data_IF_777091200445
#
_entry.id   IF_777091200445
#
_cell.length_a   1.000
_cell.length_b   1.000
_cell.length_c   1.000
_cell.angle_alpha   90.00
_cell.angle_beta   90.00
_cell.angle_gamma   90.00
#
_symmetry.space_group_name_H-M   'P 1'
#
loop_
_entity.id
_entity.type
_entity.pdbx_description
1 polymer ?
#
# COMPACT_ATOMS: atom_id res chain seq x y z
N UNK A 1 -10.35 23.41 38.93
CA UNK A 1 -9.56 22.24 39.58
C UNK A 1 -9.37 21.10 38.15
N UNK A 2 -7.93 21.42 38.04
CA UNK A 2 -7.02 21.16 37.27
C UNK A 2 -6.92 19.60 37.23
N UNK A 3 -7.69 19.04 36.38
CA UNK A 3 -6.94 17.31 36.31
C UNK A 3 -5.84 17.13 35.35
N UNK A 4 -4.60 16.51 36.35
CA UNK A 4 -3.49 16.44 35.49
C UNK A 4 -3.45 15.74 34.47
N UNK A 5 -3.05 16.03 33.12
CA UNK A 5 -2.74 15.22 31.71
C UNK A 5 -2.43 13.92 31.74
N UNK A 6 -1.53 13.96 33.05
CA UNK A 6 -0.80 12.34 33.15
C UNK A 6 -1.62 11.57 33.63
N UNK A 7 -3.09 11.67 34.19
CA UNK A 7 -3.88 10.40 34.54
C UNK A 7 -4.56 10.10 33.13
N UNK A 8 -4.55 10.79 32.33
CA UNK A 8 -5.37 10.73 31.78
C UNK A 8 -5.15 9.74 30.19
N UNK A 9 -3.47 9.85 30.14
CA UNK A 9 -3.27 9.59 29.32
C UNK A 9 -2.66 7.97 29.97
N UNK A 10 -2.16 7.76 31.40
CA UNK A 10 -2.39 5.98 32.22
C UNK A 10 -3.61 4.88 31.89
N UNK A 11 -5.14 5.95 31.82
CA UNK A 11 -5.89 5.10 31.80
C UNK A 11 -6.39 5.10 30.36
N UNK A 12 -5.35 5.45 29.01
CA UNK A 12 -5.56 4.99 27.79
C UNK A 12 -3.97 3.85 27.36
N UNK A 13 -3.59 4.21 28.00
CA UNK A 13 -2.53 2.79 28.02
C UNK A 13 -3.11 1.48 28.49
N UNK A 14 -3.40 1.40 29.53
CA UNK A 14 -4.47 0.33 29.86
C UNK A 14 -5.41 -0.33 29.29
N UNK A 15 -5.92 0.54 27.96
CA UNK A 15 -6.91 0.09 26.75
C UNK A 15 -5.98 -0.75 25.83
N UNK A 16 -4.81 -0.17 25.60
CA UNK A 16 -4.00 -0.96 24.75
C UNK A 16 -3.38 -2.41 24.76
N UNK A 17 -4.18 -3.29 25.02
CA UNK A 17 -4.08 -4.66 25.69
C UNK A 17 -3.61 -5.17 24.56
N UNK A 18 -4.28 -4.87 23.41
CA UNK A 18 -4.17 -5.82 21.60
C UNK A 18 -3.28 -4.53 21.11
N UNK A 19 -2.59 -5.29 20.82
CA UNK A 19 -1.61 -5.54 18.80
C UNK A 19 -2.39 -4.86 18.05
N UNK A 20 -2.68 -2.75 18.21
CA UNK A 20 -3.79 -2.96 17.53
C UNK A 20 -3.19 -2.03 16.35
N UNK A 21 -3.58 -2.98 15.51
CA UNK A 21 -3.26 -2.62 13.83
C UNK A 21 -4.78 -1.56 13.73
N UNK A 22 -4.35 -0.55 13.20
CA UNK A 22 -5.34 0.72 12.36
C UNK A 22 -5.06 0.27 10.83
N UNK A 23 -6.64 0.28 10.57
CA UNK A 23 -6.86 -0.02 9.66
C UNK A 23 -7.72 1.20 8.82
N UNK A 24 -7.60 2.04 7.80
CA UNK A 24 -8.32 3.09 7.04
C UNK A 24 -8.34 2.40 6.04
N UNK A 25 -9.44 2.93 5.08
CA UNK A 25 -10.36 2.34 4.00
C UNK A 25 -10.72 3.32 3.25
N UNK A 26 -10.01 3.39 1.77
CA UNK A 26 -9.94 4.55 0.81
C UNK A 26 -10.62 3.60 -0.75
N UNK A 27 -11.21 4.22 -1.25
CA UNK A 27 -11.82 4.24 -2.70
C UNK A 27 -10.83 5.23 -3.48
N UNK A 28 -9.88 3.63 -4.25
CA UNK A 28 -9.45 5.21 -5.48
C UNK A 28 -9.92 4.65 -7.13
N UNK A 29 -8.92 4.75 -7.75
CA UNK A 29 -8.91 4.59 -9.38
C UNK A 29 -7.52 4.28 -9.96
N UNK A 30 -7.39 3.56 -10.60
CA UNK A 30 -6.06 3.19 -11.32
C UNK A 30 -5.13 4.15 -11.44
N UNK A 31 -5.83 5.47 -12.37
CA UNK A 31 -5.10 6.68 -12.97
C UNK A 31 -4.48 7.58 -11.62
N UNK A 32 -5.26 8.13 -11.12
CA UNK A 32 -4.58 8.75 -9.25
C UNK A 32 -3.72 7.70 -8.44
N UNK A 33 -4.18 6.26 -8.39
CA UNK A 33 -3.14 5.23 -7.81
C UNK A 33 -1.77 5.75 -8.61
N UNK A 34 -1.64 4.94 -9.71
CA UNK A 34 -0.49 4.94 -10.43
C UNK A 34 0.42 6.84 -11.08
N UNK A 35 -0.43 7.71 -10.67
CA UNK A 35 0.00 8.99 -10.25
C UNK A 35 0.49 9.39 -8.99
N UNK A 36 0.40 8.16 -8.18
CA UNK A 36 1.31 9.05 -6.48
C UNK A 36 1.90 7.98 -6.69
N UNK A 37 1.99 6.67 -7.12
CA UNK A 37 3.20 5.61 -6.89
C UNK A 37 4.50 6.01 -6.94
N UNK A 38 5.32 7.17 -7.90
CA UNK A 38 6.63 7.55 -8.43
C UNK A 38 7.19 8.01 -7.18
N UNK A 39 6.55 8.68 -6.12
CA UNK A 39 6.64 9.02 -5.14
C UNK A 39 6.90 9.06 -4.03
N UNK A 40 7.05 7.68 -3.92
CA UNK A 40 7.19 6.59 -2.92
C UNK A 40 8.90 6.72 -2.79
N UNK A 41 9.39 6.64 -3.93
CA UNK A 41 11.05 6.44 -3.95
C UNK A 41 11.03 4.64 -4.00
N UNK A 42 10.90 4.25 -2.88
CA UNK A 42 11.15 3.13 -2.55
C UNK A 42 10.14 2.20 -1.80
N UNK A 43 9.43 0.97 -2.36
CA UNK A 43 8.62 0.32 -1.42
C UNK A 43 8.82 -1.08 -1.53
N UNK A 44 8.80 -1.99 -0.74
CA UNK A 44 8.54 -3.34 -1.09
C UNK A 44 7.35 -3.83 -1.58
N UNK A 45 7.35 -4.35 -2.60
CA UNK A 45 6.29 -4.30 -3.45
C UNK A 45 5.59 -5.96 -3.70
N UNK A 46 4.43 -6.38 -3.07
CA UNK A 46 4.36 -7.62 -3.24
C UNK A 46 2.71 -8.22 -3.94
N UNK A 47 3.00 -8.86 -4.92
CA UNK A 47 2.08 -9.23 -6.20
C UNK A 47 1.34 -10.13 -5.32
N UNK A 48 -0.21 -10.30 -5.24
CA UNK A 48 -0.38 -11.52 -4.14
C UNK A 48 -1.31 -12.48 -5.25
N UNK A 49 -1.74 -13.89 -4.66
CA UNK A 49 -2.03 -14.90 -5.14
C UNK A 49 -3.60 -13.95 -6.02
N UNK A 50 -3.94 -13.41 -6.87
CA UNK A 50 -5.09 -13.06 -7.29
C UNK A 50 -6.56 -14.50 -7.47
N UNK A 51 -7.29 -14.50 -6.69
CA UNK A 51 -8.57 -14.95 -6.51
C UNK A 51 -9.24 -14.90 -7.77
N UNK A 52 -9.17 -15.35 -9.10
CA UNK A 52 -9.83 -15.90 -10.34
C UNK A 52 -9.59 -14.38 -11.25
N UNK A 53 -10.52 -15.12 -12.44
CA UNK A 53 -10.24 -14.58 -13.76
C UNK A 53 -10.91 -13.27 -13.47
N UNK A 54 -10.44 -11.96 -13.67
CA UNK A 54 -11.04 -10.84 -13.68
C UNK A 54 -10.62 -10.65 -15.31
N UNK A 55 -11.60 -10.81 -16.65
CA UNK A 55 -11.34 -10.40 -17.87
C UNK A 55 -12.30 -8.97 -17.45
N UNK A 56 -11.92 -8.40 -16.97
CA UNK A 56 -12.31 -7.02 -16.28
C UNK A 56 -11.43 -6.05 -17.81
N UNK A 57 -12.17 -5.36 -18.15
CA UNK A 57 -12.20 -4.24 -19.24
C UNK A 57 -10.63 -3.30 -18.38
N UNK A 58 -9.42 -3.51 -18.90
CA UNK A 58 -8.69 -2.76 -18.45
C UNK A 58 -8.67 -1.04 -18.51
N UNK A 59 -8.35 -0.32 -17.19
CA UNK A 59 -8.46 1.01 -17.75
C UNK A 59 -7.84 1.95 -19.17
N UNK A 60 -8.62 2.32 -19.91
CA UNK A 60 -8.72 3.03 -20.92
C UNK A 60 -7.09 3.83 -20.40
N UNK A 61 -6.16 4.31 -21.82
CA UNK A 61 -5.28 5.15 -21.56
C UNK A 61 -3.67 4.75 -20.14
N UNK A 62 -4.38 3.80 -19.33
CA UNK A 62 -2.83 2.68 -18.67
C UNK A 62 -2.44 1.77 -19.66
N UNK A 63 -1.37 1.97 -19.11
CA UNK A 63 -0.63 0.32 -19.35
C UNK A 63 0.70 0.63 -18.48
N UNK A 64 1.05 -0.58 -18.10
CA UNK A 64 2.20 -1.21 -17.16
C UNK A 64 3.12 -2.36 -18.36
N UNK A 65 4.73 -1.79 -18.14
CA UNK A 65 5.79 -2.22 -19.02
C UNK A 65 6.14 -3.43 -17.89
N UNK A 66 6.05 -3.36 -16.73
CA UNK A 66 6.51 -5.00 -15.95
C UNK A 66 5.13 -5.75 -15.65
N UNK A 67 5.10 -6.80 -15.88
CA UNK A 67 4.21 -7.95 -15.98
C UNK A 67 3.68 -8.11 -14.37
N UNK A 68 4.41 -7.93 -13.62
CA UNK A 68 4.27 -8.28 -12.02
C UNK A 68 3.46 -6.92 -11.39
N UNK A 69 3.41 -5.95 -12.23
CA UNK A 69 2.51 -4.54 -12.14
C UNK A 69 1.16 -4.38 -12.26
N UNK A 70 0.44 -5.62 -13.35
CA UNK A 70 -0.37 -5.58 -14.10
C UNK A 70 -1.67 -5.67 -12.81
N UNK A 71 -1.28 -6.54 -11.55
CA UNK A 71 -2.40 -5.97 -10.51
C UNK A 71 -2.95 -4.46 -10.28
N UNK A 72 -1.86 -3.85 -10.29
CA UNK A 72 -2.35 -2.23 -9.60
C UNK A 72 -3.28 -1.63 -10.96
N UNK A 73 -3.24 -2.07 -12.21
CA UNK A 73 -4.88 -1.30 -12.94
C UNK A 73 -6.12 -2.34 -12.17
N UNK A 74 -5.99 -3.36 -11.96
CA UNK A 74 -7.11 -3.70 -11.18
C UNK A 74 -7.73 -3.44 -9.89
N UNK A 75 -6.70 -2.46 -8.80
CA UNK A 75 -7.09 -1.73 -7.75
C UNK A 75 -8.26 -0.99 -7.73
N UNK A 76 -9.26 -1.04 -6.90
CA UNK A 76 -10.17 0.06 -6.74
C UNK A 76 -10.70 0.48 -5.04
N UNK A 77 -10.06 -0.55 -4.02
CA UNK A 77 -9.45 -0.08 -3.16
C UNK A 77 -8.20 -0.52 -2.47
N UNK A 78 -8.10 1.12 -1.70
CA UNK A 78 -6.79 0.32 -0.58
C UNK A 78 -7.04 0.28 0.54
N UNK A 79 -6.58 -0.65 1.65
CA UNK A 79 -6.59 -0.95 2.82
C UNK A 79 -4.75 -0.53 3.00
N UNK A 80 -5.35 0.60 3.74
CA UNK A 80 -3.72 1.56 4.99
C UNK A 80 -4.01 0.42 6.66
N UNK A 81 -2.87 -0.03 6.21
CA UNK A 81 -3.00 -0.78 7.53
C UNK A 81 -1.40 0.07 8.33
N UNK A 82 -1.86 0.22 9.05
CA UNK A 82 -0.54 0.48 10.33
C UNK A 82 -0.53 0.05 11.71
N UNK A 83 0.48 -0.97 11.70
CA UNK A 83 0.57 -2.10 13.05
C UNK A 83 1.91 -1.79 14.17
N UNK A 84 1.64 -1.49 14.81
CA UNK A 84 3.12 -1.56 16.20
C UNK A 84 3.39 -2.67 16.58
N UNK A 85 4.46 -3.36 16.01
CA UNK A 85 5.09 -4.47 16.29
C UNK A 85 6.29 -4.29 17.26
N UNK A 86 6.87 -5.88 17.87
CA UNK A 86 7.60 -5.75 18.62
C UNK A 86 9.00 -5.59 18.06
N UNK A 87 9.20 -5.22 16.70
CA UNK A 87 10.31 -4.63 16.27
C UNK A 87 10.44 -3.80 15.61
N UNK A 88 9.31 -2.72 16.19
CA UNK A 88 8.79 -1.54 15.96
C UNK A 88 7.60 -1.51 14.62
N UNK A 89 7.31 0.19 14.15
CA UNK A 89 6.08 0.46 13.16
C UNK A 89 6.06 -0.17 12.08
N UNK A 90 5.03 -0.74 11.55
CA UNK A 90 5.10 -1.51 10.25
C UNK A 90 3.77 -0.86 9.64
N UNK A 91 4.15 -0.52 8.54
CA UNK A 91 2.82 0.33 7.70
C UNK A 91 2.73 -0.45 6.25
N UNK A 92 1.53 -0.36 5.34
CA UNK A 92 1.20 -1.05 4.29
C UNK A 92 0.04 -0.96 4.03
N UNK A 93 -0.40 -0.89 2.85
CA UNK A 93 -1.28 -0.95 2.02
C UNK A 93 -1.73 -2.15 0.98
N UNK A 94 -2.87 -2.63 1.21
CA UNK A 94 -3.08 -3.63 0.44
C UNK A 94 -4.07 -2.78 -0.44
N UNK A 95 -3.60 -3.50 -1.78
CA UNK A 95 -4.14 -2.95 -3.13
C UNK A 95 -5.61 -3.58 -3.33
N UNK A 96 -7.10 -3.43 -3.58
CA UNK A 96 -8.43 -4.53 -3.32
C UNK A 96 -8.66 -4.38 -4.88
N UNK A 97 -9.25 -5.32 -5.46
CA UNK A 97 -9.77 -5.30 -7.01
C UNK A 97 -11.28 -5.06 -6.28
N UNK A 98 -12.12 -4.80 -7.80
CA UNK A 98 -13.40 -4.59 -8.15
C UNK A 98 -14.25 -5.54 -6.95
N UNK A 99 -13.74 -6.59 -6.75
CA UNK A 99 -14.38 -7.78 -5.96
C UNK A 99 -14.38 -7.71 -4.58
N UNK A 100 -13.57 -6.74 -4.17
CA UNK A 100 -12.28 -6.78 -2.66
C UNK A 100 -11.45 -7.64 -2.33
N UNK A 101 -11.42 -8.55 -3.44
CA UNK A 101 -10.37 -9.37 -3.03
C UNK A 101 -8.86 -8.37 -3.09
N UNK A 102 -7.62 -8.97 -2.21
CA UNK A 102 -6.24 -8.31 -2.21
C UNK A 102 -5.90 -8.39 -3.43
N UNK A 103 -5.18 -8.11 -4.10
CA UNK A 103 -4.24 -8.49 -5.33
C UNK A 103 -2.70 -7.77 -5.64
N UNK A 104 -2.64 -6.83 -4.31
CA UNK A 104 -1.28 -6.13 -4.48
C UNK A 104 -0.90 -6.02 -2.73
N UNK A 105 0.07 -5.69 -2.20
CA UNK A 105 0.72 -5.15 -0.82
C UNK A 105 1.63 -4.61 -1.47
N UNK A 106 1.57 -3.11 -0.93
CA UNK A 106 2.85 -2.39 -0.87
C UNK A 106 3.46 -1.90 0.93
N UNK A 107 4.50 -2.38 0.91
CA UNK A 107 4.66 -2.17 2.25
C UNK A 107 6.01 -1.20 2.20
N UNK A 108 6.14 0.11 3.07
CA UNK A 108 6.39 0.95 3.49
C UNK A 108 7.78 0.54 4.43
N UNK A 109 8.83 0.75 3.75
CA UNK A 109 10.05 0.58 3.94
C UNK A 109 11.15 1.82 4.70
N UNK A 110 12.06 2.00 5.35
CA UNK A 110 12.86 3.07 5.78
C UNK A 110 12.96 3.94 4.97
N UNK A 111 13.27 3.13 3.25
CA UNK A 111 14.40 4.21 2.35
C UNK A 111 12.78 4.88 1.71
N UNK A 112 11.57 4.69 1.77
CA UNK A 112 10.15 5.00 1.49
C UNK A 112 10.08 6.70 1.74
N UNK A 113 10.11 7.40 0.71
CA UNK A 113 9.35 8.62 0.76
C UNK A 113 8.30 9.00 1.85
N UNK A 114 8.06 9.13 2.96
CA UNK A 114 7.11 9.15 3.59
C UNK A 114 6.15 10.56 3.34
N UNK A 115 6.46 11.61 2.84
CA UNK A 115 5.70 12.43 2.32
C UNK A 115 4.88 11.81 0.88
N UNK A 116 5.51 11.13 0.31
CA UNK A 116 4.78 10.50 -0.98
C UNK A 116 3.91 9.52 -0.31
N UNK A 117 4.19 8.63 0.35
CA UNK A 117 3.23 7.65 1.31
C UNK A 117 2.01 8.14 1.93
N UNK A 118 2.60 9.80 2.56
CA UNK A 118 1.23 10.28 3.32
C UNK A 118 0.35 10.75 1.94
N UNK A 119 0.45 11.42 0.99
CA UNK A 119 0.12 11.62 -0.33
C UNK A 119 -0.62 10.62 -0.96
N UNK A 120 -0.43 9.72 -1.00
CA UNK A 120 -1.03 8.19 -1.58
C UNK A 120 -1.89 7.96 -0.80
N UNK A 121 -2.33 8.17 0.64
CA UNK A 121 -3.18 7.62 1.69
C UNK A 121 -4.29 8.97 1.48
N UNK A 122 -3.89 10.17 1.41
CA UNK A 122 -4.40 11.80 1.19
C UNK A 122 -5.41 11.16 0.10
N UNK A 123 -4.94 11.06 -1.00
CA UNK A 123 -5.43 10.99 -2.93
C UNK A 123 -6.90 9.76 -2.73
N UNK A 124 -7.03 9.43 -1.60
CA UNK A 124 -7.99 8.42 -1.74
C UNK A 124 -9.07 8.88 -1.05
N UNK A 125 -10.20 8.27 -1.79
CA UNK A 125 -11.60 9.10 -0.54
C UNK A 125 -11.60 7.97 0.55
N UNK A 126 -12.31 8.35 1.62
CA UNK A 126 -12.38 7.64 2.95
C UNK A 126 -13.62 6.74 2.19
N UNK A 127 -13.43 5.50 2.53
CA UNK A 127 -14.31 4.46 2.84
C UNK A 127 -14.74 3.79 3.54
N UNK A 128 -16.45 3.32 3.64
CA UNK A 128 -16.42 2.14 4.52
C UNK A 128 -15.62 0.94 4.89
N UNK A 129 -15.51 0.17 6.15
CA UNK A 129 -14.75 -0.95 5.87
C UNK A 129 -15.13 -2.12 5.00
N UNK A 130 -14.58 -2.85 4.26
CA UNK A 130 -15.42 -3.80 3.53
C UNK A 130 -15.38 -4.95 4.38
N UNK A 131 -16.63 -5.67 4.77
CA UNK A 131 -16.65 -7.11 5.02
C UNK A 131 -15.45 -7.87 4.46
N UNK A 132 -14.86 -9.34 5.09
CA UNK A 132 -14.21 -10.43 4.88
C UNK A 132 -13.56 -10.03 3.29
N UNK A 133 -12.39 -9.26 3.78
CA UNK A 133 -10.60 -9.30 2.97
C UNK A 133 -10.13 -11.08 3.10
N UNK A 134 -10.02 -11.29 2.63
CA UNK A 134 -9.69 -12.92 2.38
C UNK A 134 -7.92 -12.31 2.82
N UNK A 135 -7.28 -12.93 3.57
CA UNK A 135 -5.81 -13.17 3.25
C UNK A 135 -5.20 -14.39 2.56
N UNK A 136 -4.79 -13.39 1.06
CA UNK A 136 -3.81 -14.24 0.35
C UNK A 136 -2.15 -13.74 0.36
N UNK A 137 -1.89 -15.30 0.08
CA UNK A 137 -0.52 -14.88 0.08
C UNK A 137 0.28 -14.21 -0.83
N UNK A 138 1.29 -13.51 -0.56
CA UNK A 138 2.28 -13.06 -1.78
C UNK A 138 2.74 -14.27 -2.53
N UNK A 139 2.98 -13.69 -3.67
CA UNK A 139 3.67 -14.48 -5.25
C UNK A 139 5.05 -14.40 -5.04
N UNK A 140 5.96 -13.31 -4.47
CA UNK A 140 7.09 -12.50 -4.39
C UNK A 140 7.23 -11.16 -3.70
N UNK A 141 8.11 -11.14 -3.46
CA UNK A 141 8.36 -9.57 -2.75
C UNK A 141 9.81 -8.95 -3.19
N UNK A 142 9.62 -7.91 -4.11
CA UNK A 142 10.66 -7.56 -4.24
C UNK A 142 10.61 -5.50 -4.07
N UNK A 143 11.98 -5.31 -3.67
CA UNK A 143 11.68 -4.00 -3.83
C UNK A 143 11.56 -2.74 -5.12
N UNK A 144 11.25 -2.07 -5.16
CA UNK A 144 11.02 -1.67 -6.22
C UNK A 144 10.58 0.04 -5.97
N UNK A 145 11.23 0.58 -7.14
CA UNK A 145 10.80 2.13 -7.80
C UNK A 145 9.91 2.01 -8.55
N UNK A 146 9.04 2.81 -8.61
CA UNK A 146 8.27 3.54 -9.50
C UNK A 146 8.41 4.43 -10.70
N UNK A 147 8.57 4.11 -11.67
CA UNK A 147 8.49 5.49 -12.66
C UNK A 147 7.07 5.02 -13.13
N UNK A 148 6.99 6.49 -13.99
CA UNK A 148 6.04 6.95 -14.83
C UNK A 148 6.32 7.65 -16.21
N UNK A 149 6.04 7.43 -17.24
CA UNK A 149 5.94 7.73 -18.69
C UNK A 149 5.21 7.77 -19.26
N UNK A 150 5.21 8.64 -20.57
CA UNK A 150 3.79 8.88 -21.39
C UNK A 150 4.99 8.37 -23.06
N UNK A 151 3.53 7.73 -23.37
CA UNK A 151 4.39 7.05 -24.59
C UNK A 151 2.64 6.87 -25.44
N UNK A 152 2.79 7.56 -26.78
CA UNK A 152 1.95 7.62 -27.64
C UNK A 152 0.28 7.77 -26.80
N UNK A 153 0.19 8.82 -25.91
CA UNK A 153 -0.84 8.93 -25.44
C UNK A 153 -1.24 8.10 -24.13
N UNK A 154 -0.80 7.40 -24.16
CA UNK A 154 -1.30 6.38 -22.94
C UNK A 154 0.02 6.86 -21.97
N UNK A 155 -0.71 6.21 -20.26
CA UNK A 155 0.45 6.76 -19.11
C UNK A 155 0.92 5.13 -18.69
N UNK A 156 2.42 4.78 -18.98
CA UNK A 156 3.36 3.92 -18.97
C UNK A 156 3.69 3.95 -17.38
N UNK A 157 3.13 2.66 -16.64
CA UNK A 157 3.92 2.47 -15.06
C UNK A 157 4.82 1.06 -15.39
N UNK A 158 6.09 1.87 -14.79
CA UNK A 158 7.53 0.63 -14.69
C UNK A 158 7.78 0.71 -13.45
N UNK A 159 8.25 -0.75 -13.51
CA UNK A 159 9.62 -0.83 -11.75
C UNK A 159 10.40 -1.32 -12.16
N UNK A 160 10.99 -0.39 -11.12
CA UNK A 160 12.73 -0.58 -11.11
C UNK A 160 13.11 -1.28 -10.41
N UNK A 161 14.03 -2.28 -10.52
CA UNK A 161 14.55 -2.80 -8.99
C UNK A 161 15.48 -1.98 -8.22
N UNK A 162 15.13 -1.82 -7.15
CA UNK A 162 15.64 -0.63 -6.16
C UNK A 162 17.26 -1.61 -5.73
N UNK A 163 17.59 -1.46 -6.72
CA UNK A 163 19.24 -2.10 -6.68
C UNK A 163 20.16 -1.82 -5.04
N UNK A 164 19.92 -0.20 -4.59
CA UNK A 164 20.27 -0.08 -2.90
C UNK A 164 19.70 0.43 -2.23
N UNK A 165 19.20 -0.55 -1.12
CA UNK A 165 18.26 -0.76 -0.10
C UNK A 165 19.46 0.05 1.15
N UNK A 166 18.91 0.83 2.01
CA UNK A 166 19.87 1.12 3.48
C UNK A 166 19.73 -0.32 4.17
N UNK A 167 20.48 -0.50 5.50
CA UNK A 167 20.84 -1.86 5.93
C UNK A 167 19.91 -1.75 6.88
N UNK A 168 19.01 -1.01 6.74
CA UNK A 168 17.94 -1.17 7.77
C UNK A 168 16.72 -1.86 6.55
N UNK A 169 16.42 -1.20 5.24
CA UNK A 169 15.42 -1.57 4.18
C UNK A 169 15.84 -2.97 3.86
N UNK A 170 17.01 -3.62 3.50
CA UNK A 170 17.19 -4.80 3.51
C UNK A 170 16.49 -5.95 4.60
N UNK A 171 17.42 -5.29 5.53
CA UNK A 171 16.83 -6.76 6.75
C UNK A 171 14.95 -7.12 7.20
N UNK A 172 14.65 -5.44 6.69
CA UNK A 172 12.79 -5.70 6.30
C UNK A 172 11.74 -6.39 5.38
N UNK A 173 13.05 -6.25 3.83
CA UNK A 173 12.85 -6.90 2.57
C UNK A 173 13.07 -8.55 2.55
N UNK A 174 14.14 -8.88 3.21
CA UNK A 174 14.15 -10.09 3.50
C UNK A 174 15.51 -10.52 2.55
#
# INVERSE_FOLDING_TARGET
MFIPWSRQRQARCLQASGTGACRRWLRTAPAPLLAALPALDRVLYLPLATCGPELSALPRGLLVETPALAPLLRVRWLMAVSLIAVDGPREWVDGLDRTGHPCVRLHLLPDTDYLGWDRLLASGEPAPAMPDTPHLPALDACPLRFRRRRLAGLDVLLGEAAGALSPLGRQLAG
#
